data_IF_869974497101
#
_entry.id   IF_869974497101
#
_cell.length_a   1.000
_cell.length_b   1.000
_cell.length_c   1.000
_cell.angle_alpha   90.00
_cell.angle_beta   90.00
_cell.angle_gamma   90.00
#
_symmetry.space_group_name_H-M   'P 1'
#
loop_
_entity.id
_entity.type
_entity.pdbx_description
1 polymer ?
#
# COMPACT_ATOMS: atom_id res chain seq x y z
N UNK A 1 0.10 1.50 -12.49
CA UNK A 1 -0.19 0.77 -10.95
C UNK A 1 -0.55 -0.26 -10.76
N UNK A 2 -1.53 -0.82 -11.43
CA UNK A 2 -1.64 -2.36 -11.90
C UNK A 2 -0.31 -3.67 -11.31
N UNK A 3 0.48 -3.34 -12.37
CA UNK A 3 1.52 -3.57 -12.29
C UNK A 3 2.71 -4.01 -11.05
N UNK A 4 2.48 -2.74 -10.22
CA UNK A 4 2.85 -2.57 -8.65
C UNK A 4 2.17 -3.48 -7.57
N UNK A 5 0.70 -3.95 -8.09
CA UNK A 5 -0.27 -4.95 -6.90
C UNK A 5 0.10 -5.86 -7.59
N UNK A 6 -0.26 -6.51 -8.91
CA UNK A 6 -0.02 -7.66 -9.61
C UNK A 6 0.92 -8.81 -9.56
N UNK A 7 1.35 -7.62 -10.05
CA UNK A 7 2.75 -8.38 -10.34
C UNK A 7 4.48 -8.21 -10.18
N UNK A 8 4.41 -7.21 -8.81
CA UNK A 8 5.38 -7.47 -7.81
C UNK A 8 5.46 -8.32 -6.92
N UNK A 9 6.59 -9.14 -6.51
CA UNK A 9 6.69 -9.96 -5.42
C UNK A 9 6.49 -8.43 -4.04
N UNK A 10 5.63 -8.95 -3.41
CA UNK A 10 5.38 -8.17 -2.21
C UNK A 10 6.14 -8.88 -0.99
N UNK A 11 6.47 -8.48 0.52
CA UNK A 11 6.47 -8.70 1.37
C UNK A 11 6.58 -7.48 2.66
N UNK A 12 5.97 -7.64 4.02
CA UNK A 12 6.02 -6.74 4.81
C UNK A 12 7.40 -6.83 5.62
N UNK A 13 7.74 -5.08 4.92
CA UNK A 13 8.89 -4.59 6.12
C UNK A 13 9.07 -4.99 7.01
N UNK A 14 10.01 -5.05 8.53
CA UNK A 14 10.55 -5.52 9.07
C UNK A 14 9.84 -4.44 10.60
N UNK A 15 10.60 -3.14 10.36
CA UNK A 15 9.70 -2.33 10.77
C UNK A 15 8.11 -2.03 10.83
N UNK A 16 7.57 -2.82 12.01
CA UNK A 16 6.31 -3.14 11.73
C UNK A 16 5.65 -1.80 12.43
N UNK A 17 4.75 -1.59 11.64
CA UNK A 17 3.60 -0.15 11.70
C UNK A 17 2.44 -0.55 12.13
N UNK A 18 1.61 0.27 13.20
CA UNK A 18 0.41 -0.02 13.69
C UNK A 18 -0.69 -0.33 12.86
N UNK A 19 -0.73 0.84 11.83
CA UNK A 19 -1.61 1.45 10.74
C UNK A 19 -1.46 1.01 9.09
N UNK A 20 -0.15 0.67 9.45
CA UNK A 20 0.70 0.19 7.79
C UNK A 20 1.14 -0.83 7.43
N UNK A 21 0.79 -2.04 6.55
CA UNK A 21 1.63 -3.10 6.14
C UNK A 21 2.54 -2.50 5.01
N UNK A 22 3.73 -2.62 4.76
CA UNK A 22 4.46 -1.59 4.21
C UNK A 22 5.33 -2.56 2.99
N UNK A 23 4.98 -2.68 1.93
CA UNK A 23 5.93 -3.18 0.71
C UNK A 23 6.75 -2.11 0.04
N UNK A 24 7.88 -1.82 0.29
CA UNK A 24 9.24 -0.76 -0.08
C UNK A 24 9.43 -1.14 -1.51
N UNK A 25 9.74 -2.41 -1.79
CA UNK A 25 10.74 -2.50 -3.28
C UNK A 25 10.14 -1.72 -4.11
N UNK A 26 8.72 -1.80 -4.29
CA UNK A 26 8.39 -0.99 -5.90
C UNK A 26 8.68 0.67 -5.48
N UNK A 27 8.72 1.64 -4.75
CA UNK A 27 9.60 2.86 -4.63
C UNK A 27 10.93 2.67 -4.86
N UNK A 28 11.74 1.85 -5.16
CA UNK A 28 12.62 1.62 -5.10
C UNK A 28 12.69 1.50 -6.95
N UNK A 29 12.43 0.41 -7.20
CA UNK A 29 12.43 0.06 -8.76
C UNK A 29 11.66 0.67 -9.51
N UNK A 30 10.65 1.40 -9.01
CA UNK A 30 10.12 2.76 -9.56
C UNK A 30 10.30 3.64 -9.74
N UNK A 31 11.35 4.31 -9.03
CA UNK A 31 11.96 5.46 -8.72
C UNK A 31 12.29 6.65 -9.89
N UNK A 32 11.84 7.70 -9.71
CA UNK A 32 12.15 8.47 -10.80
C UNK A 32 10.08 8.13 -12.08
N UNK A 33 10.22 7.30 -11.77
CA UNK A 33 8.23 7.31 -12.18
C UNK A 33 7.72 8.03 -12.07
N UNK A 34 6.35 9.14 -12.82
CA UNK A 34 5.56 9.82 -12.14
C UNK A 34 4.13 8.83 -11.54
N UNK A 35 3.69 9.53 -10.11
CA UNK A 35 2.71 8.62 -9.18
C UNK A 35 2.14 10.04 -9.17
N UNK A 36 1.04 10.30 -10.12
CA UNK A 36 0.48 11.53 -9.87
C UNK A 36 -0.87 11.31 -8.82
N UNK A 37 -1.56 12.23 -8.16
CA UNK A 37 -2.65 11.87 -7.37
C UNK A 37 -3.76 11.79 -8.30
N UNK A 38 -4.65 10.64 -8.03
CA UNK A 38 -5.61 10.52 -9.01
C UNK A 38 -7.03 10.15 -8.04
N UNK A 39 -6.98 9.24 -7.21
CA UNK A 39 -7.65 8.65 -6.29
C UNK A 39 -7.65 9.15 -4.51
N UNK A 40 -7.58 10.30 -4.20
CA UNK A 40 -7.29 10.31 -2.70
C UNK A 40 -8.46 10.78 -2.16
N UNK A 41 -9.18 9.82 -1.47
CA UNK A 41 -10.44 9.91 -0.62
C UNK A 41 -10.14 10.23 1.11
N UNK A 42 -10.84 10.99 1.25
CA UNK A 42 -10.62 11.54 2.58
C UNK A 42 -10.40 10.93 3.94
N UNK A 43 -10.70 9.57 3.93
CA UNK A 43 -10.84 8.50 5.07
C UNK A 43 -10.27 7.11 3.95
N UNK A 44 -8.58 6.71 4.00
CA UNK A 44 -8.48 5.82 4.13
C UNK A 44 -9.19 4.77 5.11
N UNK A 45 -9.49 3.48 4.78
CA UNK A 45 -10.30 2.56 5.68
C UNK A 45 -9.19 1.07 5.34
N UNK A 46 -9.08 0.29 6.45
CA UNK A 46 -9.03 -0.87 6.84
C UNK A 46 -9.14 -1.96 5.63
N UNK A 47 -8.05 -2.20 5.13
CA UNK A 47 -8.22 -3.33 3.85
C UNK A 47 -7.79 -2.29 2.64
N UNK A 48 -7.81 -0.60 2.34
CA UNK A 48 -7.36 -0.43 1.24
C UNK A 48 -5.79 -0.35 0.97
N UNK A 49 -5.69 -0.94 -0.51
CA UNK A 49 -4.38 -0.86 -0.94
C UNK A 49 -4.14 0.63 -1.34
N UNK A 50 -2.76 1.24 -1.17
CA UNK A 50 -2.06 2.52 -0.85
C UNK A 50 -1.14 2.65 -1.97
N UNK A 51 -1.23 2.72 -2.71
CA UNK A 51 0.24 3.64 -3.29
C UNK A 51 0.14 5.35 -3.17
N UNK A 52 1.75 5.77 -2.42
CA UNK A 52 2.17 7.00 -2.71
C UNK A 52 2.54 7.96 -3.79
N UNK A 53 1.66 8.72 -4.06
CA UNK A 53 1.93 9.97 -5.12
C UNK A 53 3.37 10.24 -4.85
N UNK A 54 3.69 10.94 -6.20
CA UNK A 54 4.99 12.14 -5.99
C UNK A 54 4.57 13.09 -4.64
N UNK A 55 3.71 13.43 -4.67
CA UNK A 55 3.43 14.63 -3.21
C UNK A 55 4.02 13.65 -1.82
N UNK A 56 4.73 12.34 -1.55
CA UNK A 56 4.72 11.83 -0.41
C UNK A 56 6.42 11.58 -0.67
N UNK A 57 7.18 12.02 -1.81
CA UNK A 57 8.91 12.35 -1.84
C UNK A 57 9.30 11.39 -2.05
N UNK A 58 10.11 10.92 -0.84
CA UNK A 58 10.84 9.61 -0.75
C UNK A 58 10.35 8.41 -1.15
N UNK A 59 8.96 8.48 -0.68
CA UNK A 59 7.94 7.06 -0.36
C UNK A 59 7.34 7.00 -1.72
N UNK A 60 7.16 8.22 -2.88
CA UNK A 60 6.53 8.08 -4.18
C UNK A 60 6.75 6.36 -4.71
N UNK A 61 5.42 5.62 -5.19
CA UNK A 61 5.62 4.97 -5.76
C UNK A 61 5.35 3.22 -4.47
N UNK A 62 5.65 3.55 -3.07
CA UNK A 62 6.01 2.64 -2.08
C UNK A 62 3.88 1.83 -2.29
N UNK A 63 4.06 0.67 -2.03
CA UNK A 63 2.90 -0.20 -1.85
C UNK A 63 2.79 -0.17 -0.25
N UNK A 64 1.16 0.54 0.28
CA UNK A 64 1.04 0.28 1.22
C UNK A 64 -0.09 -0.63 1.75
N UNK A 65 -0.41 -1.50 2.87
CA UNK A 65 -1.94 -1.73 2.75
C UNK A 65 -2.27 -1.30 4.11
N UNK A 66 -3.71 -0.94 4.12
CA UNK A 66 -3.82 0.12 5.65
C UNK A 66 -4.19 -1.25 6.60
N UNK A 67 -4.10 -0.62 8.07
CA UNK A 67 -3.98 -2.06 8.87
C UNK A 67 -5.16 -1.30 9.78
N UNK A 68 -5.38 -0.17 9.81
CA UNK A 68 -6.98 0.75 10.26
C UNK A 68 -6.92 2.16 9.60
N UNK A 69 -8.68 2.58 9.93
CA UNK A 69 -8.62 3.55 9.27
C UNK A 69 -7.86 4.95 9.75
N UNK A 70 -7.74 5.96 8.51
CA UNK A 70 -6.94 7.36 9.24
C UNK A 70 -7.13 8.44 7.52
N UNK A 71 -7.45 9.41 8.63
CA UNK A 71 -7.38 10.43 7.55
C UNK A 71 -6.28 10.69 5.92
N UNK A 72 -6.42 10.76 5.20
CA UNK A 72 -5.47 10.56 3.97
C UNK A 72 -5.33 12.11 4.05
N UNK A 73 -4.36 12.87 3.71
CA UNK A 73 -3.61 14.06 3.85
C UNK A 73 -3.56 14.65 1.88
N UNK A 74 -4.36 13.66 1.52
CA UNK A 74 -4.84 14.47 -0.17
C UNK A 74 -4.07 13.75 -0.83
N UNK A 75 -2.85 12.98 -0.90
CA UNK A 75 -1.21 12.91 -1.27
C UNK A 75 -1.57 11.20 -1.68
N UNK A 76 -2.04 10.57 -0.64
CA UNK A 76 -1.85 9.10 -0.52
C UNK A 76 -3.47 8.50 -1.48
N UNK A 77 -3.03 7.31 -3.12
CA UNK A 77 -3.92 6.85 -3.87
C UNK A 77 -4.25 5.61 -3.34
N UNK A 78 -5.69 5.60 -3.12
CA UNK A 78 -5.54 4.19 -3.06
C UNK A 78 -6.65 3.46 -4.22
N UNK A 79 -5.29 2.27 -4.39
CA UNK A 79 -5.74 1.77 -5.82
C UNK A 79 -6.46 0.49 -5.59
N UNK A 80 -7.01 -0.06 -4.81
CA UNK A 80 -7.72 -1.23 -4.47
C UNK A 80 -8.51 -1.50 -2.70
N UNK A 81 -8.82 -2.63 -2.95
CA UNK A 81 -9.39 -3.08 -1.08
C UNK A 81 -9.78 -4.47 -1.39
N UNK A 82 -8.92 -4.78 -0.48
CA UNK A 82 -9.10 -6.51 0.08
C UNK A 82 -10.24 -7.02 0.41
N UNK A 83 -10.86 -7.61 -0.12
CA UNK A 83 -12.34 -8.34 0.42
C UNK A 83 -12.75 -8.54 1.58
N UNK A 84 -13.72 -8.20 1.74
CA UNK A 84 -14.16 -7.90 3.60
C UNK A 84 -13.64 -9.35 4.03
N UNK A 85 -14.20 -10.56 3.44
CA UNK A 85 -13.72 -12.19 3.89
C UNK A 85 -12.54 -11.89 4.25
N UNK A 86 -11.50 -11.30 3.95
CA UNK A 86 -9.79 -11.22 3.53
C UNK A 86 -9.35 -10.56 4.90
N UNK A 87 -10.02 -9.20 5.03
CA UNK A 87 -9.31 -8.11 5.69
C UNK A 87 -8.75 -8.59 7.38
N UNK A 88 -9.35 -10.01 7.63
CA UNK A 88 -8.98 -10.14 9.37
C UNK A 88 -6.86 -10.79 8.50
N UNK A 89 -7.12 -11.29 7.25
CA UNK A 89 -5.52 -11.54 6.85
C UNK A 89 -4.37 -10.49 7.69
N UNK A 90 -4.62 -9.48 7.35
CA UNK A 90 -4.01 -8.17 7.57
C UNK A 90 -3.14 -8.83 9.27
N UNK A 91 -3.93 -9.38 10.03
CA UNK A 91 -3.16 -9.09 11.23
C UNK A 91 -2.56 -10.34 11.54
N UNK A 92 -2.58 -11.52 10.43
CA UNK A 92 -1.51 -12.42 10.93
C UNK A 92 -0.18 -12.21 9.78
N UNK A 93 -0.08 -11.42 8.86
CA UNK A 93 1.00 -11.28 7.96
C UNK A 93 2.03 -10.53 9.30
N UNK A 94 3.16 -11.64 9.24
CA UNK A 94 4.06 -11.21 10.26
C UNK A 94 5.36 -10.09 9.45
N UNK A 95 6.46 -9.50 9.58
CA UNK A 95 7.26 -9.09 9.65
C UNK A 95 8.03 -9.89 8.99
N UNK A 96 8.63 -9.17 7.64
CA UNK A 96 9.23 -9.89 6.68
C UNK A 96 8.14 -11.34 5.86
N UNK A 97 7.25 -11.60 5.94
CA UNK A 97 6.33 -12.07 5.41
C UNK A 97 6.14 -11.75 4.00
N UNK A 98 6.31 -13.20 3.00
CA UNK A 98 5.64 -12.33 1.37
C UNK A 98 4.01 -12.74 1.88
N UNK A 99 4.04 -12.09 0.59
CA UNK A 99 2.21 -11.77 0.28
C UNK A 99 2.14 -11.64 -1.56
N UNK A 100 1.04 -11.38 -1.83
CA UNK A 100 0.67 -11.41 -3.21
C UNK A 100 -1.15 -11.00 -3.61
N UNK A 101 -1.26 -10.40 -4.18
CA UNK A 101 -2.84 -10.08 -4.54
C UNK A 101 -3.09 -10.86 -5.52
N UNK A 102 -4.34 -11.18 -5.91
CA UNK A 102 -5.16 -11.65 -6.76
C UNK A 102 -6.35 -10.94 -7.13
N UNK A 103 -6.70 -11.35 -8.70
CA UNK A 103 -8.26 -10.30 -8.60
C UNK A 103 -9.54 -11.81 -8.76
#
# INVERSE_FOLDING_TARGET
>A
MKKIVLEEPHFNRGDVNDYLLRSTMSRVKYKGQGFPVFNAPKMIKRGDIVIESDNFGHYAGELNIAKRDMVNTGRSNVVGHVVEEEVFLLDKIKPWQKFEFTL
#
